data_IF_670047342958
#
_entry.id   IF_670047342958
#
_cell.length_a   1.000
_cell.length_b   1.000
_cell.length_c   1.000
_cell.angle_alpha   90.00
_cell.angle_beta   90.00
_cell.angle_gamma   90.00
#
_symmetry.space_group_name_H-M   'P 1'
#
loop_
_entity.id
_entity.type
_entity.pdbx_description
1 polymer ?
#
# COMPACT_ATOMS: atom_id res chain seq x y z
N UNK A 1 -31.95 -16.03 30.14
CA UNK A 1 -30.94 -15.57 29.34
C UNK A 1 -31.57 -15.07 28.12
N UNK A 2 -31.69 -14.18 27.50
CA UNK A 2 -32.80 -13.87 26.58
C UNK A 2 -31.52 -13.83 25.17
N UNK A 3 -32.47 -15.14 24.59
CA UNK A 3 -31.48 -15.35 23.29
C UNK A 3 -31.64 -14.15 22.25
N UNK A 4 -32.69 -14.05 21.36
CA UNK A 4 -32.45 -12.73 21.15
C UNK A 4 -31.72 -11.23 21.26
N UNK A 5 -31.70 -10.96 22.61
CA UNK A 5 -30.54 -10.67 22.80
C UNK A 5 -29.51 -10.40 22.48
N UNK A 6 -28.93 -11.39 22.81
CA UNK A 6 -27.76 -11.96 22.39
C UNK A 6 -27.56 -12.28 20.78
N UNK A 7 -28.42 -12.41 20.14
CA UNK A 7 -28.80 -12.78 18.64
C UNK A 7 -28.05 -11.45 18.02
N UNK A 8 -29.06 -10.30 18.70
CA UNK A 8 -29.17 -8.65 17.89
C UNK A 8 -27.51 -8.10 18.35
N UNK A 9 -27.30 -8.48 19.88
CA UNK A 9 -25.56 -8.22 20.07
C UNK A 9 -24.38 -8.89 18.91
N UNK A 10 -24.67 -10.21 18.82
CA UNK A 10 -23.68 -10.50 17.97
C UNK A 10 -23.37 -9.98 16.32
N UNK A 11 -24.88 -9.36 16.01
CA UNK A 11 -25.14 -8.98 14.49
C UNK A 11 -24.84 -7.59 14.73
N UNK A 12 -24.73 -6.70 15.85
CA UNK A 12 -24.10 -5.29 16.13
C UNK A 12 -23.00 -5.32 15.90
N UNK A 13 -21.91 -6.34 16.47
CA UNK A 13 -20.86 -6.40 16.57
C UNK A 13 -20.20 -6.62 14.94
N UNK A 14 -20.97 -7.51 14.26
CA UNK A 14 -20.46 -8.06 13.15
C UNK A 14 -20.56 -6.81 12.00
N UNK A 15 -21.79 -6.74 12.15
CA UNK A 15 -21.98 -5.00 11.44
C UNK A 15 -20.18 -4.11 11.75
N UNK A 16 -20.39 -3.76 13.04
CA UNK A 16 -18.95 -3.26 13.03
C UNK A 16 -17.56 -3.71 13.05
N UNK A 17 -17.61 -4.80 12.82
CA UNK A 17 -16.47 -5.06 12.00
C UNK A 17 -16.79 -5.48 10.50
N UNK A 18 -17.37 -5.11 9.49
CA UNK A 18 -17.44 -5.30 8.82
C UNK A 18 -17.50 -3.76 7.87
N UNK A 19 -17.93 -2.62 8.79
CA UNK A 19 -17.74 -1.42 8.51
C UNK A 19 -16.35 -0.59 8.24
N UNK A 20 -15.79 0.11 7.26
CA UNK A 20 -14.84 0.75 6.86
C UNK A 20 -14.12 1.04 7.81
N UNK A 21 -12.87 0.78 7.78
CA UNK A 21 -11.89 1.59 9.35
C UNK A 21 -11.70 3.07 8.02
N UNK A 22 -12.52 4.18 9.16
CA UNK A 22 -12.60 5.35 8.69
C UNK A 22 -11.15 5.98 9.45
N UNK A 23 -11.00 5.42 10.17
CA UNK A 23 -9.73 6.24 11.27
C UNK A 23 -8.60 6.85 10.29
N UNK A 24 -8.21 8.16 10.35
CA UNK A 24 -7.03 8.44 9.69
C UNK A 24 -5.82 7.60 9.56
N UNK A 25 -5.04 7.37 8.37
CA UNK A 25 -3.87 6.52 7.83
C UNK A 25 -3.00 7.01 9.17
N UNK A 26 -2.87 5.89 10.18
CA UNK A 26 -0.93 5.92 10.69
C UNK A 26 0.33 5.98 9.74
N UNK A 27 1.39 5.86 10.40
CA UNK A 27 2.45 5.65 9.08
C UNK A 27 2.77 4.27 9.24
N UNK A 28 2.04 3.68 9.73
CA UNK A 28 2.40 2.33 9.90
C UNK A 28 1.60 1.66 8.45
N UNK A 29 -0.22 2.14 8.85
CA UNK A 29 -0.63 1.94 7.73
C UNK A 29 -0.26 2.16 6.13
N UNK A 30 0.11 3.60 5.98
CA UNK A 30 1.29 3.76 4.85
C UNK A 30 2.24 3.24 4.11
N UNK A 31 3.05 3.06 5.63
CA UNK A 31 4.31 1.94 4.89
C UNK A 31 3.71 0.50 4.02
N UNK A 32 2.41 -0.23 5.05
CA UNK A 32 1.90 -0.85 5.01
C UNK A 32 1.39 -0.94 3.39
N UNK A 33 0.74 -0.10 2.90
CA UNK A 33 0.05 -0.32 1.86
C UNK A 33 0.87 0.25 0.63
N UNK A 34 2.15 0.82 0.44
CA UNK A 34 3.23 1.20 0.25
C UNK A 34 4.15 -0.04 -0.25
N UNK A 35 4.41 -1.06 0.52
CA UNK A 35 4.99 -2.46 0.27
C UNK A 35 3.85 -3.53 -0.33
N UNK A 36 2.79 -3.19 -0.04
CA UNK A 36 1.76 -4.04 -0.98
C UNK A 36 1.53 -3.85 -2.42
N UNK A 37 1.56 -2.07 -3.04
CA UNK A 37 2.22 -1.82 -3.68
C UNK A 37 3.27 -1.55 -4.85
N UNK A 38 4.00 -2.00 -3.80
CA UNK A 38 5.53 -2.66 -4.33
C UNK A 38 5.95 -3.58 -4.82
N UNK A 39 5.08 -4.84 -4.30
CA UNK A 39 4.48 -5.77 -4.37
C UNK A 39 3.91 -6.11 -5.83
N UNK A 40 2.99 -5.26 -5.71
CA UNK A 40 2.17 -5.61 -6.74
C UNK A 40 2.93 -5.47 -7.88
N UNK A 41 3.55 -3.86 -7.84
CA UNK A 41 4.40 -3.12 -9.44
C UNK A 41 5.86 -3.75 -9.62
N UNK A 42 6.42 -5.01 -8.44
CA UNK A 42 7.64 -5.45 -8.62
C UNK A 42 8.23 -5.93 -10.07
N UNK A 43 7.07 -6.15 -10.91
CA UNK A 43 7.31 -6.89 -12.38
C UNK A 43 7.05 -5.58 -13.77
N UNK A 44 6.53 -4.62 -13.06
CA UNK A 44 6.67 -3.25 -14.15
C UNK A 44 7.66 -2.79 -14.24
N UNK A 45 8.30 -3.20 -15.71
CA UNK A 45 9.43 -1.91 -16.09
C UNK A 45 9.27 -0.63 -15.30
N UNK A 46 7.93 0.17 -15.90
CA UNK A 46 7.94 1.06 -15.27
C UNK A 46 8.24 1.14 -14.17
N UNK A 47 7.66 0.70 -13.15
CA UNK A 47 7.26 0.64 -11.39
C UNK A 47 9.25 0.24 -10.96
N UNK A 48 10.18 -0.47 -11.74
CA UNK A 48 11.32 -0.37 -11.80
C UNK A 48 12.11 0.45 -11.85
N UNK A 49 11.75 1.01 -13.07
CA UNK A 49 12.36 2.47 -13.65
C UNK A 49 12.04 3.49 -12.30
N UNK A 50 11.19 3.38 -12.01
CA UNK A 50 10.73 4.97 -11.06
C UNK A 50 11.32 4.35 -9.99
N UNK A 51 11.31 2.83 -9.40
CA UNK A 51 11.93 2.97 -7.77
C UNK A 51 13.18 3.45 -8.12
N UNK A 52 14.22 2.47 -9.06
CA UNK A 52 15.62 3.18 -9.16
C UNK A 52 16.02 4.80 -9.66
N UNK A 53 15.01 5.13 -10.17
CA UNK A 53 15.11 7.24 -10.65
C UNK A 53 14.55 7.74 -9.75
N UNK A 54 13.73 7.81 -9.42
CA UNK A 54 12.27 8.40 -8.55
C UNK A 54 12.52 9.98 -7.66
N UNK A 55 12.25 10.63 -8.17
CA UNK A 55 12.87 11.99 -7.96
C UNK A 55 12.43 12.21 -6.20
N UNK A 56 11.75 11.79 -5.54
CA UNK A 56 11.78 12.10 -4.07
C UNK A 56 12.51 11.60 -3.09
N UNK A 57 13.60 10.73 -3.20
CA UNK A 57 14.71 9.82 -2.34
C UNK A 57 15.86 10.25 -2.58
N UNK A 58 16.15 11.12 -3.92
CA UNK A 58 17.64 11.47 -4.63
C UNK A 58 18.31 12.48 -3.95
N UNK A 59 19.54 13.13 -3.71
CA UNK A 59 20.21 14.04 -3.32
C UNK A 59 20.42 14.40 -4.84
N UNK A 60 20.95 13.95 -6.24
CA UNK A 60 21.50 14.08 -6.88
C UNK A 60 20.16 13.74 -8.11
N UNK A 61 20.31 14.38 -9.26
CA UNK A 61 19.86 14.39 -10.65
C UNK A 61 20.02 13.03 -10.92
N UNK A 62 19.39 12.01 -11.19
CA UNK A 62 19.76 11.07 -12.39
C UNK A 62 20.68 10.89 -13.48
N UNK A 63 22.14 10.27 -13.37
CA UNK A 63 22.76 10.83 -14.75
C UNK A 63 22.25 9.75 -15.42
N UNK A 64 21.18 9.89 -16.72
CA UNK A 64 21.09 9.21 -17.91
C UNK A 64 22.53 9.13 -18.44
N UNK A 65 23.34 7.50 -18.10
CA UNK A 65 24.09 7.57 -19.13
C UNK A 65 23.55 6.66 -20.10
N UNK A 66 23.16 7.20 -21.63
CA UNK A 66 22.71 6.56 -22.78
C UNK A 66 23.80 5.50 -22.80
N UNK A 67 23.46 4.38 -22.64
CA UNK A 67 24.10 3.15 -22.96
C UNK A 67 25.39 3.15 -24.01
N UNK A 68 26.07 3.25 -23.85
CA UNK A 68 27.36 2.53 -25.36
C UNK A 68 26.62 1.29 -25.60
N UNK A 69 25.82 1.45 -26.78
CA UNK A 69 25.48 0.21 -27.45
C UNK A 69 26.55 -0.91 -27.58
N UNK A 70 26.19 -1.98 -27.12
CA UNK A 70 27.32 -3.38 -27.17
C UNK A 70 27.19 -3.66 -28.38
N UNK A 71 27.90 -3.19 -28.95
CA UNK A 71 28.13 -4.01 -30.65
C UNK A 71 28.78 -5.51 -30.62
#
# INVERSE_FOLDING_TARGET
MDVERIIDEIEQLQEMFEAPDIRPLSASDISAANRRHDEMLAHSPWFRLWQRYGVCCRADSPMLRLGEIDS
#
